data_IF_228886545362
#
_entry.id   IF_228886545362
#
_cell.length_a   1.000
_cell.length_b   1.000
_cell.length_c   1.000
_cell.angle_alpha   90.00
_cell.angle_beta   90.00
_cell.angle_gamma   90.00
#
_symmetry.space_group_name_H-M   'P 1'
#
loop_
_entity.id
_entity.type
_entity.pdbx_description
1 polymer ?
#
# COMPACT_ATOMS: atom_id res chain seq x y z
N UNK A 1 49.90 -22.14 -0.68
CA UNK A 1 49.05 -21.63 -1.24
C UNK A 1 47.68 -22.35 -0.49
N UNK A 2 47.79 -22.35 1.20
CA UNK A 2 46.72 -22.95 1.92
C UNK A 2 45.88 -21.57 2.80
N UNK A 3 46.84 -20.31 2.64
CA UNK A 3 46.53 -19.28 3.65
C UNK A 3 45.19 -18.49 2.80
N UNK A 4 45.00 -18.26 1.21
CA UNK A 4 44.40 -17.84 0.70
C UNK A 4 42.84 -18.03 0.72
N UNK A 5 42.84 -19.30 1.13
CA UNK A 5 41.10 -19.85 0.46
C UNK A 5 40.37 -19.38 2.00
N UNK A 6 40.75 -18.69 3.02
CA UNK A 6 40.25 -18.53 4.23
C UNK A 6 39.07 -17.03 4.17
N UNK A 7 39.88 -16.25 3.33
CA UNK A 7 39.69 -14.85 2.82
C UNK A 7 37.73 -14.89 2.09
N UNK A 8 38.07 -15.84 1.36
CA UNK A 8 36.81 -15.98 0.55
C UNK A 8 35.30 -16.64 0.94
N UNK A 9 35.59 -16.89 2.39
CA UNK A 9 34.11 -17.74 2.90
C UNK A 9 33.63 -16.44 3.68
N UNK A 10 34.13 -15.65 3.86
CA UNK A 10 33.51 -14.42 4.79
C UNK A 10 32.56 -13.32 4.07
N UNK A 11 33.23 -13.31 3.21
CA UNK A 11 31.94 -12.38 1.89
C UNK A 11 31.02 -12.56 1.56
N UNK A 12 30.15 -13.88 2.00
CA UNK A 12 28.68 -13.90 0.90
C UNK A 12 27.70 -14.30 2.63
N UNK A 13 28.02 -13.62 3.53
CA UNK A 13 27.16 -13.46 4.73
C UNK A 13 26.53 -11.77 4.82
N UNK A 14 25.85 -11.96 3.76
CA UNK A 14 25.08 -10.68 4.10
C UNK A 14 23.85 -11.34 5.04
N UNK A 15 23.92 -10.98 6.48
CA UNK A 15 22.73 -11.59 7.17
C UNK A 15 22.02 -10.20 7.00
N UNK A 16 20.43 -10.63 7.00
CA UNK A 16 19.28 -9.53 6.78
C UNK A 16 19.51 -9.17 8.38
N UNK A 17 19.38 -7.65 8.17
CA UNK A 17 19.92 -7.17 8.94
C UNK A 17 18.49 -6.81 9.35
N UNK A 18 18.48 -7.13 11.47
CA UNK A 18 16.94 -7.08 11.56
C UNK A 18 16.38 -5.51 11.33
N UNK A 19 14.40 -5.71 11.54
CA UNK A 19 14.17 -4.29 10.97
C UNK A 19 13.01 -4.42 12.29
N UNK A 20 12.32 -3.10 12.31
CA UNK A 20 11.45 -2.89 13.58
C UNK A 20 9.88 -2.74 12.51
N UNK A 21 8.86 -3.45 13.46
CA UNK A 21 7.12 -3.25 12.31
C UNK A 21 7.05 -2.26 13.23
N UNK A 22 6.00 -1.57 13.25
CA UNK A 22 5.86 -0.71 14.56
C UNK A 22 4.27 -0.62 13.93
N UNK A 23 3.20 -0.41 14.96
CA UNK A 23 1.74 -0.14 14.47
C UNK A 23 1.72 0.84 15.41
N UNK A 24 1.32 2.33 14.27
CA UNK A 24 0.63 4.10 14.75
C UNK A 24 -0.67 3.82 15.56
N UNK A 25 -0.72 4.72 16.63
CA UNK A 25 -1.94 4.61 17.00
C UNK A 25 -3.01 5.54 16.04
N UNK A 26 -2.59 6.77 15.76
CA UNK A 26 -2.91 7.10 14.19
C UNK A 26 -2.48 7.52 13.35
N UNK A 27 -2.88 6.94 11.59
CA UNK A 27 -2.20 6.53 10.21
C UNK A 27 -1.66 8.37 10.30
N UNK A 28 -1.74 9.40 10.52
CA UNK A 28 -1.79 10.75 10.26
C UNK A 28 -0.71 11.17 11.17
N UNK A 29 -0.54 10.26 12.36
CA UNK A 29 0.70 11.13 13.10
C UNK A 29 1.68 9.86 13.04
N UNK A 30 3.06 10.56 13.01
CA UNK A 30 4.05 9.60 13.03
C UNK A 30 4.32 9.31 11.45
N UNK A 31 3.65 9.29 10.51
CA UNK A 31 3.73 8.59 9.24
C UNK A 31 4.89 9.33 8.23
N UNK A 32 5.52 8.53 7.60
CA UNK A 32 7.09 8.77 6.70
C UNK A 32 6.89 10.18 6.00
N UNK A 33 7.84 10.68 5.96
CA UNK A 33 8.01 11.83 5.18
C UNK A 33 8.67 11.22 3.59
N UNK A 34 8.05 11.53 2.72
CA UNK A 34 8.27 11.24 1.55
C UNK A 34 8.73 12.27 0.56
N UNK A 35 10.20 12.45 -0.04
CA UNK A 35 10.32 13.58 -0.97
C UNK A 35 10.82 13.26 -1.57
N UNK A 36 10.00 14.14 -3.17
CA UNK A 36 9.89 13.22 -4.73
C UNK A 36 11.54 14.22 -5.35
N UNK A 37 12.33 13.53 -5.71
CA UNK A 37 13.69 13.87 -6.61
C UNK A 37 12.89 13.55 -8.07
N UNK A 38 13.89 14.24 -9.31
CA UNK A 38 13.52 14.08 -10.71
C UNK A 38 12.90 12.65 -11.16
N UNK A 39 13.23 11.63 -10.39
CA UNK A 39 13.37 10.00 -11.10
C UNK A 39 13.09 8.96 -9.97
N UNK A 40 12.56 9.36 -8.39
CA UNK A 40 12.00 8.64 -7.83
C UNK A 40 11.42 9.22 -6.79
N UNK A 41 10.20 8.40 -6.04
CA UNK A 41 10.17 8.67 -4.09
C UNK A 41 11.55 7.91 -3.67
N UNK A 42 11.41 8.58 -2.74
CA UNK A 42 12.53 8.66 -1.93
C UNK A 42 12.16 8.34 -0.44
N UNK A 43 11.40 7.56 0.63
CA UNK A 43 11.53 7.73 2.09
C UNK A 43 13.06 7.78 2.62
N UNK A 44 12.70 9.50 3.15
CA UNK A 44 13.04 9.74 4.73
C UNK A 44 13.30 9.02 5.71
N UNK A 45 14.37 8.92 6.54
CA UNK A 45 14.79 8.30 7.60
C UNK A 45 13.43 9.21 9.32
N UNK A 46 12.50 10.18 8.07
CA UNK A 46 12.00 11.12 9.40
C UNK A 46 10.44 10.72 9.15
N UNK A 47 9.78 10.98 10.29
CA UNK A 47 8.30 11.12 10.38
C UNK A 47 7.88 11.90 10.66
N UNK A 48 6.24 12.33 10.32
CA UNK A 48 5.49 14.08 10.29
C UNK A 48 5.18 14.06 11.77
N UNK A 49 6.15 13.65 12.93
CA UNK A 49 6.10 13.86 14.36
C UNK A 49 7.54 13.69 14.67
N UNK A 50 7.63 14.80 16.04
CA UNK A 50 8.99 15.60 16.29
C UNK A 50 9.41 14.35 17.30
N UNK A 51 8.41 14.01 18.13
CA UNK A 51 9.13 13.05 19.37
C UNK A 51 9.85 11.65 18.56
N UNK A 52 9.04 11.00 17.42
CA UNK A 52 9.32 9.78 16.70
C UNK A 52 10.82 10.50 15.84
N UNK A 53 10.47 11.50 15.49
CA UNK A 53 12.04 11.52 14.81
C UNK A 53 13.50 11.97 15.72
N UNK A 54 13.42 12.43 17.12
CA UNK A 54 14.16 12.96 18.01
C UNK A 54 14.81 11.10 18.36
N UNK A 55 14.14 10.19 18.60
CA UNK A 55 14.04 9.03 19.01
C UNK A 55 14.88 8.42 17.77
N UNK A 56 14.57 8.74 16.46
CA UNK A 56 15.48 7.89 14.77
C UNK A 56 16.75 8.55 14.82
N UNK A 57 17.08 9.65 15.47
CA UNK A 57 18.07 10.65 15.24
C UNK A 57 19.30 10.18 16.78
N UNK A 58 18.44 9.91 17.61
CA UNK A 58 18.88 9.45 19.11
C UNK A 58 20.04 7.89 18.58
N UNK A 59 18.86 6.98 17.88
CA UNK A 59 19.47 5.46 17.62
C UNK A 59 19.65 5.34 16.04
N UNK A 60 20.01 6.73 15.54
CA UNK A 60 20.88 6.70 13.67
C UNK A 60 20.14 5.70 12.69
N UNK A 61 18.35 5.97 13.01
CA UNK A 61 17.67 5.22 12.01
C UNK A 61 18.01 5.76 10.70
N UNK A 62 17.98 4.95 9.44
CA UNK A 62 18.49 4.96 7.80
C UNK A 62 17.26 4.63 7.25
N UNK A 63 16.38 4.08 7.32
CA UNK A 63 15.06 4.14 6.99
C UNK A 63 13.99 3.97 7.58
N UNK A 64 12.72 4.51 7.17
CA UNK A 64 11.06 4.66 7.72
C UNK A 64 10.21 4.50 6.48
N UNK A 65 9.72 3.60 6.45
CA UNK A 65 8.32 2.96 5.31
C UNK A 65 7.30 2.88 5.84
N UNK A 66 6.32 2.73 5.12
CA UNK A 66 4.96 2.54 4.94
C UNK A 66 5.13 1.10 4.74
N UNK A 67 4.25 -0.07 5.02
CA UNK A 67 3.55 -1.35 5.04
C UNK A 67 2.32 -1.31 4.62
N UNK A 68 2.10 -0.86 3.45
CA UNK A 68 0.46 -0.30 3.41
C UNK A 68 -0.52 -1.12 3.57
N UNK A 69 0.02 -2.35 2.91
CA UNK A 69 -1.41 -3.64 2.74
C UNK A 69 -1.45 -4.86 3.73
N UNK A 70 -1.57 -3.55 5.43
CA UNK A 70 -2.03 -4.89 5.71
C UNK A 70 -3.36 -5.84 5.99
N UNK A 71 -3.88 -7.05 5.65
CA UNK A 71 -4.73 -7.53 5.71
C UNK A 71 -6.16 -7.53 6.48
N UNK A 72 -5.76 -6.71 7.79
CA UNK A 72 -6.83 -6.31 8.56
C UNK A 72 -6.86 -4.67 7.99
N UNK A 73 -8.09 -4.78 7.17
CA UNK A 73 -8.43 -2.77 6.99
C UNK A 73 -8.18 -1.82 8.34
N UNK A 74 -8.22 -2.16 9.57
CA UNK A 74 -8.43 -1.49 10.45
C UNK A 74 -6.54 -0.80 10.72
N UNK A 75 -5.67 -1.29 10.07
CA UNK A 75 -4.09 -1.53 10.02
C UNK A 75 -3.90 -0.57 9.13
N UNK A 76 -4.53 -0.89 7.82
CA UNK A 76 -3.75 -0.18 7.07
C UNK A 76 -3.36 0.98 6.62
N UNK A 77 -2.22 1.68 6.42
CA UNK A 77 -0.98 2.93 6.42
C UNK A 77 -1.14 3.12 8.19
N UNK A 78 -1.66 2.38 9.09
CA UNK A 78 -0.65 2.23 10.46
C UNK A 78 0.39 1.82 10.79
N UNK A 79 0.96 0.51 9.75
CA UNK A 79 2.02 -0.53 9.96
C UNK A 79 3.41 0.48 9.21
N UNK A 80 4.16 0.09 10.19
CA UNK A 80 5.61 0.97 9.64
C UNK A 80 7.10 -0.09 9.72
N UNK A 81 7.69 0.14 8.52
CA UNK A 81 8.41 -0.28 8.69
C UNK A 81 9.81 0.44 9.37
N UNK A 82 11.09 -0.15 10.03
CA UNK A 82 12.23 1.00 10.49
C UNK A 82 13.17 -0.37 10.44
N UNK A 83 14.60 0.73 9.63
CA UNK A 83 15.56 0.03 9.67
C UNK A 83 16.39 0.32 10.19
N UNK A 84 17.82 0.17 10.37
CA UNK A 84 19.11 0.90 10.94
C UNK A 84 19.69 0.30 11.97
N UNK A 85 19.80 0.81 13.12
CA UNK A 85 20.58 0.20 14.75
C UNK A 85 19.04 -0.13 15.33
N UNK A 86 18.75 -1.33 15.35
CA UNK A 86 17.90 -2.13 16.42
C UNK A 86 18.47 -2.34 17.36
N UNK A 87 18.42 -1.62 18.50
CA UNK A 87 18.81 -1.95 20.11
C UNK A 87 18.27 -2.12 20.80
N UNK A 88 18.36 -3.30 21.68
CA UNK A 88 16.94 -3.11 22.59
C UNK A 88 16.66 -1.53 23.39
N UNK A 89 17.45 -0.63 23.42
CA UNK A 89 17.17 0.38 24.25
C UNK A 89 16.27 1.01 23.11
N UNK A 90 16.44 1.11 21.74
CA UNK A 90 15.24 2.01 20.60
C UNK A 90 13.95 1.15 21.08
N UNK A 91 13.79 -0.07 21.47
CA UNK A 91 12.61 -1.01 20.89
C UNK A 91 12.18 -0.04 22.57
N UNK A 92 12.99 -0.20 23.49
CA UNK A 92 11.89 0.35 24.71
C UNK A 92 11.93 2.00 24.65
N UNK A 93 12.41 2.90 23.78
CA UNK A 93 11.97 3.93 23.37
C UNK A 93 10.99 4.34 22.25
N UNK A 94 10.50 3.03 21.59
CA UNK A 94 9.26 3.01 20.99
C UNK A 94 7.84 2.61 21.79
N UNK A 95 8.27 1.46 22.21
CA UNK A 95 7.23 1.12 23.26
C UNK A 95 6.96 2.10 24.57
N UNK A 96 8.14 2.57 24.68
CA UNK A 96 7.34 3.78 25.95
C UNK A 96 6.89 5.31 25.38
N UNK A 97 6.77 5.49 23.76
CA UNK A 97 6.17 6.31 23.40
C UNK A 97 4.78 6.19 22.21
N UNK A 98 3.79 6.02 23.46
CA UNK A 98 2.72 5.16 23.30
C UNK A 98 1.84 5.98 22.84
N UNK A 99 1.92 7.54 22.70
CA UNK A 99 1.34 8.36 21.99
C UNK A 99 1.20 8.54 20.50
N UNK A 100 2.13 8.20 19.94
CA UNK A 100 2.09 7.29 18.66
C UNK A 100 2.23 5.91 18.39
N UNK A 101 2.94 5.15 18.88
CA UNK A 101 3.33 4.05 18.66
C UNK A 101 2.53 3.49 19.41
N UNK A 102 1.26 2.42 19.02
CA UNK A 102 0.43 1.07 19.60
C UNK A 102 1.16 -0.37 19.87
N UNK A 103 2.19 -0.59 19.06
CA UNK A 103 3.13 -1.59 18.98
C UNK A 103 4.12 -1.68 18.31
N UNK A 104 5.36 -2.32 18.76
CA UNK A 104 6.65 -2.31 18.04
C UNK A 104 7.07 -4.04 18.65
N UNK A 105 7.63 -4.67 17.19
CA UNK A 105 7.76 -5.65 16.67
C UNK A 105 9.14 -6.17 16.13
N UNK A 106 10.25 -6.90 16.26
CA UNK A 106 11.37 -7.30 15.68
C UNK A 106 10.89 -8.40 14.26
N UNK A 107 11.08 -7.55 12.85
CA UNK A 107 10.98 -8.79 11.83
C UNK A 107 12.32 -9.06 11.04
N UNK A 108 12.24 -9.91 10.33
CA UNK A 108 13.18 -10.34 9.79
C UNK A 108 13.46 -10.05 8.33
N UNK A 109 12.03 -9.25 7.79
CA UNK A 109 11.60 -9.44 6.29
C UNK A 109 10.73 -7.95 6.03
N UNK A 110 9.73 -8.43 5.05
CA UNK A 110 8.93 -7.39 5.15
C UNK A 110 7.06 -8.38 5.38
N UNK A 111 7.59 -9.19 5.92
CA UNK A 111 6.17 -9.51 6.76
C UNK A 111 5.71 -9.07 7.69
N UNK A 112 4.28 -8.45 7.69
CA UNK A 112 3.87 -8.45 8.77
C UNK A 112 3.88 -9.22 10.24
N UNK A 113 3.87 -8.72 11.49
CA UNK A 113 4.37 -9.50 12.20
C UNK A 113 3.05 -10.11 13.58
N UNK A 114 2.20 -9.86 12.75
CA UNK A 114 0.95 -10.34 13.73
C UNK A 114 0.12 -10.82 12.57
N UNK A 115 0.49 -11.22 10.79
CA UNK A 115 -0.39 -11.90 10.14
C UNK A 115 -0.30 -12.30 9.54
N UNK A 116 -0.59 -13.80 9.48
CA UNK A 116 -0.25 -14.98 8.45
C UNK A 116 -2.03 -15.41 7.54
N UNK A 117 -1.66 -16.34 6.64
CA UNK A 117 -2.59 -17.26 5.62
C UNK A 117 -2.45 -18.61 5.88
N UNK A 118 -3.69 -19.22 6.58
CA UNK A 118 -3.85 -20.67 6.57
C UNK A 118 -4.51 -21.20 5.69
N UNK A 119 -4.44 -22.63 5.42
CA UNK A 119 -5.63 -23.25 4.34
C UNK A 119 -5.85 -24.72 5.73
N UNK A 120 -7.45 -24.38 5.48
CA UNK A 120 -7.95 -25.57 6.49
C UNK A 120 -7.77 -27.08 5.32
N UNK A 121 -7.84 -27.67 5.91
CA UNK A 121 -7.90 -29.59 5.47
C UNK A 121 -9.10 -29.96 5.13
N UNK A 122 -10.42 -29.10 5.58
CA UNK A 122 -11.44 -29.67 4.81
C UNK A 122 -12.46 -28.14 4.90
N UNK A 123 -13.27 -27.73 3.69
CA UNK A 123 -13.98 -26.57 3.77
C UNK A 123 -15.18 -26.66 5.17
N UNK A 124 -15.73 -28.00 5.52
CA UNK A 124 -16.75 -27.85 6.54
C UNK A 124 -15.96 -27.77 8.09
N UNK A 125 -14.44 -27.71 8.75
CA UNK A 125 -14.27 -27.80 9.36
C UNK A 125 -12.85 -26.60 9.68
N UNK A 126 -13.02 -26.11 11.08
CA UNK A 126 -11.97 -24.81 10.99
C UNK A 126 -12.73 -23.20 11.09
N UNK A 127 -13.94 -23.40 10.30
CA UNK A 127 -15.10 -22.15 10.05
C UNK A 127 -15.13 -21.47 11.31
N UNK A 128 -15.33 -19.96 10.86
CA UNK A 128 -15.52 -19.11 11.95
C UNK A 128 -17.06 -19.34 12.35
N UNK A 129 -17.66 -19.23 13.21
CA UNK A 129 -19.02 -19.16 13.95
C UNK A 129 -19.28 -17.56 14.85
N UNK A 130 -18.00 -17.63 14.96
CA UNK A 130 -18.32 -16.15 16.42
C UNK A 130 -17.13 -15.44 16.72
N UNK A 131 -17.45 -14.95 17.81
CA UNK A 131 -16.50 -14.71 18.80
C UNK A 131 -16.65 -14.15 20.43
N UNK A 132 -15.68 -14.68 20.63
CA UNK A 132 -16.11 -14.73 22.20
C UNK A 132 -14.69 -13.79 22.92
N UNK A 133 -14.96 -12.99 23.55
CA UNK A 133 -14.29 -12.04 24.78
C UNK A 133 -13.17 -11.35 23.28
N UNK A 134 -13.37 -10.90 21.95
CA UNK A 134 -12.68 -10.69 20.88
C UNK A 134 -11.98 -11.54 20.18
N UNK A 135 -11.89 -12.53 20.64
CA UNK A 135 -10.77 -13.47 19.96
C UNK A 135 -12.14 -14.77 19.43
N UNK A 136 -11.69 -14.79 17.64
CA UNK A 136 -12.36 -15.58 16.95
C UNK A 136 -12.86 -17.33 17.78
N UNK A 137 -14.06 -17.65 17.59
CA UNK A 137 -14.10 -18.99 17.88
C UNK A 137 -14.96 -19.34 16.19
N UNK A 138 -14.48 -21.07 15.87
CA UNK A 138 -14.20 -21.95 15.31
C UNK A 138 -15.44 -23.35 15.28
N UNK A 139 -15.86 -23.92 14.17
CA UNK A 139 -15.95 -24.73 14.76
C UNK A 139 -15.78 -26.11 15.22
N UNK A 140 -14.46 -26.05 15.35
CA UNK A 140 -13.24 -26.71 15.85
C UNK A 140 -12.65 -26.23 17.22
N UNK A 141 -12.38 -27.05 17.96
CA UNK A 141 -11.98 -26.88 19.37
C UNK A 141 -10.86 -26.66 19.54
N UNK A 142 -10.22 -27.70 18.65
CA UNK A 142 -8.53 -27.84 19.19
C UNK A 142 -8.18 -26.00 18.18
N UNK A 143 -8.59 -25.64 17.45
CA UNK A 143 -8.30 -24.56 16.72
C UNK A 143 -8.90 -23.39 17.57
N UNK A 144 -9.88 -23.31 18.25
CA UNK A 144 -10.33 -22.23 19.52
C UNK A 144 -9.11 -22.18 20.54
N UNK A 145 -8.69 -23.49 20.72
CA UNK A 145 -7.78 -23.29 21.79
C UNK A 145 -6.53 -22.42 21.34
N UNK A 146 -5.79 -23.05 20.23
CA UNK A 146 -5.08 -21.87 19.36
C UNK A 146 -4.94 -20.58 19.33
N UNK A 147 -6.36 -20.23 18.71
CA UNK A 147 -7.12 -18.78 18.52
C UNK A 147 -6.76 -18.37 19.85
N UNK A 148 -7.39 -19.03 21.16
CA UNK A 148 -7.68 -18.44 22.23
C UNK A 148 -6.06 -18.14 22.87
N UNK A 149 -4.75 -19.20 22.86
CA UNK A 149 -3.76 -18.75 23.24
C UNK A 149 -2.85 -17.92 22.48
N UNK A 150 -3.67 -17.64 21.26
CA UNK A 150 -2.79 -16.36 20.14
C UNK A 150 -3.65 -15.05 20.19
N UNK A 151 -4.41 -14.91 20.92
CA UNK A 151 -5.10 -13.84 20.69
C UNK A 151 -5.60 -13.30 19.13
N UNK A 152 -6.47 -14.59 18.20
CA UNK A 152 -6.76 -14.10 17.02
C UNK A 152 -7.92 -13.37 17.26
N UNK A 153 -7.75 -12.47 16.26
CA UNK A 153 -9.08 -11.49 16.51
C UNK A 153 -10.07 -11.39 15.50
N UNK A 154 -8.69 -11.93 14.10
CA UNK A 154 -8.85 -12.12 12.60
C UNK A 154 -9.13 -12.95 11.53
N UNK A 155 -10.33 -13.64 11.53
CA UNK A 155 -9.67 -14.74 10.99
C UNK A 155 -11.17 -14.15 9.32
N UNK A 156 -10.89 -14.52 8.32
CA UNK A 156 -11.57 -14.07 7.28
C UNK A 156 -11.12 -15.01 5.89
N UNK A 157 -12.58 -15.62 5.13
CA UNK A 157 -11.69 -16.29 4.17
C UNK A 157 -11.23 -15.29 2.86
N UNK A 158 -9.89 -15.61 2.48
CA UNK A 158 -8.71 -15.35 1.63
C UNK A 158 -9.77 -14.66 0.47
N UNK A 159 -10.16 -15.91 -0.06
CA UNK A 159 -10.74 -15.48 -1.54
C UNK A 159 -12.22 -16.17 -1.61
N UNK A 160 -13.08 -15.62 -1.02
CA UNK A 160 -14.64 -16.01 -1.13
C UNK A 160 -15.20 -15.80 -2.38
N UNK A 161 -15.25 -15.26 -3.29
CA UNK A 161 -15.56 -15.09 -4.92
C UNK A 161 -14.98 -16.46 -5.40
N UNK A 162 -14.62 -17.48 -4.87
CA UNK A 162 -14.12 -18.29 -5.86
C UNK A 162 -14.96 -19.46 -6.10
N UNK A 163 -14.97 -20.02 -7.04
CA UNK A 163 -15.42 -21.45 -7.27
C UNK A 163 -14.76 -22.91 -7.11
N UNK A 164 -13.75 -22.34 -6.83
CA UNK A 164 -13.15 -24.08 -6.80
C UNK A 164 -12.61 -24.09 -5.35
N UNK A 165 -13.16 -25.23 -4.53
CA UNK A 165 -13.14 -25.71 -3.53
C UNK A 165 -11.40 -25.34 -2.87
N UNK A 166 -10.33 -25.72 -3.22
CA UNK A 166 -9.14 -25.97 -2.54
C UNK A 166 -8.98 -24.32 -2.26
N UNK A 167 -8.91 -23.59 -3.02
CA UNK A 167 -9.03 -22.11 -3.29
C UNK A 167 -9.92 -21.30 -1.89
N UNK A 168 -10.91 -21.63 -1.64
CA UNK A 168 -12.34 -21.55 -0.34
C UNK A 168 -11.49 -21.72 0.75
N UNK A 169 -10.42 -22.64 0.73
CA UNK A 169 -9.98 -23.19 1.85
C UNK A 169 -8.78 -22.18 2.44
N UNK A 170 -8.61 -21.36 2.45
CA UNK A 170 -7.84 -20.06 2.56
C UNK A 170 -8.28 -19.53 3.03
N UNK A 171 -7.64 -18.89 4.40
CA UNK A 171 -8.09 -17.78 5.59
C UNK A 171 -7.04 -16.95 5.73
N UNK A 172 -7.22 -15.49 5.88
CA UNK A 172 -6.22 -14.46 6.33
C UNK A 172 -6.57 -14.59 7.70
N UNK A 173 -5.10 -14.72 8.92
CA UNK A 173 -5.41 -14.67 10.14
C UNK A 173 -4.62 -13.22 10.59
N UNK A 174 -5.38 -12.58 11.44
CA UNK A 174 -4.43 -11.20 12.22
C UNK A 174 -4.45 -12.02 13.74
N UNK A 175 -3.91 -11.70 14.51
CA UNK A 175 -3.77 -11.84 15.72
C UNK A 175 -2.81 -10.64 16.24
N UNK A 176 -3.19 -10.95 18.24
CA UNK A 176 -2.18 -9.38 19.13
C UNK A 176 -1.19 -10.55 19.47
N UNK A 177 -0.45 -11.23 18.60
CA UNK A 177 0.98 -12.18 19.02
C UNK A 177 1.76 -11.94 18.02
N UNK A 178 2.86 -12.72 18.10
CA UNK A 178 4.18 -13.27 17.72
C UNK A 178 3.65 -14.55 16.88
N UNK A 179 2.99 -13.59 15.32
CA UNK A 179 2.97 -14.73 14.63
C UNK A 179 4.14 -16.04 13.94
N UNK A 180 5.01 -15.92 14.63
CA UNK A 180 5.60 -17.40 14.17
C UNK A 180 5.56 -17.93 15.28
N UNK A 181 5.80 -18.29 16.29
CA UNK A 181 4.61 -19.09 17.54
C UNK A 181 3.36 -19.35 17.43
N UNK A 182 2.54 -18.41 16.46
CA UNK A 182 1.26 -18.82 15.81
C UNK A 182 1.29 -19.77 14.88
N UNK A 183 1.92 -19.02 13.45
CA UNK A 183 2.31 -20.11 12.93
C UNK A 183 3.22 -21.57 13.09
N UNK A 184 3.91 -21.55 14.23
CA UNK A 184 4.20 -23.05 14.60
C UNK A 184 3.30 -24.02 15.18
N UNK A 185 2.36 -23.35 16.01
CA UNK A 185 1.19 -24.09 16.55
C UNK A 185 -0.07 -24.62 15.85
N UNK A 186 -0.15 -23.82 14.43
CA UNK A 186 -1.10 -24.12 13.37
C UNK A 186 -0.68 -24.93 12.71
N UNK A 187 0.73 -24.85 12.53
CA UNK A 187 1.73 -25.87 11.74
C UNK A 187 1.82 -27.61 11.59
N UNK A 188 1.82 -27.54 13.21
CA UNK A 188 1.59 -28.70 14.30
C UNK A 188 0.15 -28.92 14.60
N UNK A 189 -0.92 -28.42 13.71
CA UNK A 189 -2.33 -29.07 14.19
C UNK A 189 -2.70 -29.21 12.83
N UNK A 190 -2.29 -30.04 12.15
CA UNK A 190 -2.36 -30.80 11.08
C UNK A 190 -4.11 -31.10 10.67
N UNK A 191 -4.10 -31.71 11.65
CA UNK A 191 -6.16 -32.25 11.12
C UNK A 191 -7.18 -31.37 11.04
N UNK A 192 -6.49 -29.95 11.12
CA UNK A 192 -7.53 -29.05 10.51
C UNK A 192 -6.55 -28.20 9.56
N UNK A 193 -5.49 -27.94 10.12
CA UNK A 193 -4.55 -26.85 9.07
C UNK A 193 -3.65 -27.71 8.48
N UNK A 194 -3.84 -27.79 7.05
CA UNK A 194 -3.40 -28.63 5.18
C UNK A 194 -1.78 -27.54 5.72
N UNK A 195 -1.68 -25.81 5.47
CA UNK A 195 -0.42 -25.38 5.51
C UNK A 195 -0.64 -23.88 5.74
N UNK A 196 0.41 -23.70 6.55
CA UNK A 196 0.28 -21.67 6.54
C UNK A 196 1.53 -21.34 5.64
N UNK A 197 1.27 -20.06 5.73
CA UNK A 197 1.57 -19.00 4.24
C UNK A 197 2.02 -17.59 5.02
N UNK A 198 3.22 -17.06 5.21
CA UNK A 198 3.23 -16.04 6.29
C UNK A 198 2.46 -14.97 5.20
N UNK A 199 2.14 -13.83 5.82
CA UNK A 199 1.80 -13.01 4.81
C UNK A 199 2.76 -11.42 4.45
N UNK A 200 3.09 -11.56 3.50
CA UNK A 200 4.42 -10.45 3.14
C UNK A 200 3.43 -8.46 3.02
N UNK A 201 3.85 -8.03 3.41
CA UNK A 201 3.77 -6.72 3.25
C UNK A 201 4.11 -6.39 1.85
N UNK A 202 3.28 -5.27 1.42
CA UNK A 202 3.90 -4.55 -0.11
C UNK A 202 3.24 -3.08 0.38
N UNK A 203 3.98 -2.21 -0.74
CA UNK A 203 3.13 -1.04 -1.07
C UNK A 203 2.25 -1.28 -2.24
N UNK A 204 1.22 -0.24 -2.00
CA UNK A 204 0.10 -0.34 -3.08
C UNK A 204 1.01 0.45 -3.91
N UNK A 205 0.88 0.12 -5.35
CA UNK A 205 1.03 0.25 -6.42
C UNK A 205 -0.38 0.99 -6.76
N UNK A 206 -0.72 2.36 -6.15
CA UNK A 206 -2.09 3.05 -6.65
C UNK A 206 -1.89 3.86 -7.50
N UNK A 207 -2.39 4.14 -8.93
CA UNK A 207 -2.16 5.06 -9.55
C UNK A 207 -3.22 6.18 -8.56
N UNK A 208 -2.36 7.41 -8.53
CA UNK A 208 -3.19 8.69 -8.20
C UNK A 208 -4.75 8.27 -8.61
N UNK A 209 -5.79 8.17 -7.71
CA UNK A 209 -7.10 8.16 -8.13
C UNK A 209 -7.36 8.50 -9.77
N UNK A 210 -7.94 7.65 -10.09
CA UNK A 210 -8.10 8.16 -11.74
C UNK A 210 -9.48 9.28 -11.19
N UNK A 211 -9.19 10.24 -11.16
CA UNK A 211 -10.53 11.25 -11.38
C UNK A 211 -11.12 11.18 -12.46
N UNK A 212 -12.68 11.13 -12.12
CA UNK A 212 -13.26 10.90 -13.43
C UNK A 212 -13.43 12.42 -14.16
N UNK A 213 -13.70 11.84 -15.47
CA UNK A 213 -13.44 13.28 -16.36
C UNK A 213 -14.09 14.24 -16.15
N UNK A 214 -13.39 16.00 -15.90
CA UNK A 214 -13.70 17.21 -15.66
C UNK A 214 -14.70 17.54 -16.87
N UNK A 215 -14.71 17.21 -17.78
CA UNK A 215 -15.38 17.84 -18.85
C UNK A 215 -15.64 16.53 -19.84
N UNK A 216 -16.64 16.82 -20.60
CA UNK A 216 -17.44 16.09 -21.71
C UNK A 216 -17.08 17.05 -22.78
N UNK A 217 -16.22 16.14 -23.91
CA UNK A 217 -16.04 16.73 -25.55
C UNK A 217 -16.76 15.85 -26.86
N UNK A 218 -17.62 16.77 -27.03
CA UNK A 218 -18.98 16.08 -28.36
C UNK A 218 -19.24 17.35 -29.36
N UNK A 219 -19.03 16.43 -30.54
CA UNK A 219 -18.66 15.67 -30.70
C UNK A 219 -17.27 15.71 -31.16
N UNK A 220 -16.74 13.93 -30.91
CA UNK A 220 -15.31 13.89 -31.41
C UNK A 220 -15.39 12.35 -31.76
N UNK A 221 -15.15 12.14 -33.07
CA UNK A 221 -14.41 13.26 -33.44
C UNK A 221 -15.59 14.53 -34.04
N UNK A 222 -14.69 15.58 -34.05
CA UNK A 222 -15.27 16.60 -34.69
C UNK A 222 -15.02 16.97 -36.18
N UNK A 223 -15.83 18.23 -36.82
CA UNK A 223 -15.51 18.56 -38.43
C UNK A 223 -15.37 19.84 -38.12
N UNK A 224 -16.20 20.82 -37.64
CA UNK A 224 -15.63 22.55 -37.29
C UNK A 224 -15.92 22.52 -36.11
N UNK A 225 -16.94 22.31 -35.29
CA UNK A 225 -16.82 23.22 -33.79
C UNK A 225 -17.18 21.66 -32.96
N UNK A 226 -16.78 21.65 -31.59
CA UNK A 226 -16.63 21.13 -30.47
C UNK A 226 -16.98 21.48 -29.35
N UNK A 227 -18.45 21.00 -28.33
CA UNK A 227 -18.72 21.23 -26.59
C UNK A 227 -17.97 20.84 -26.03
N UNK A 228 -17.14 21.73 -25.03
CA UNK A 228 -17.06 20.79 -23.91
C UNK A 228 -18.40 21.62 -22.63
N UNK A 229 -18.53 20.22 -22.18
CA UNK A 229 -19.16 20.23 -20.87
C UNK A 229 -18.83 20.13 -19.75
N UNK A 230 -18.69 21.27 -18.90
CA UNK A 230 -17.74 20.86 -17.19
C UNK A 230 -18.75 21.92 -16.12
N UNK A 231 -18.75 21.60 -15.12
CA UNK A 231 -18.83 21.94 -13.62
C UNK A 231 -18.04 23.55 -13.25
N UNK A 232 -16.66 23.24 -13.70
CA UNK A 232 -15.56 23.99 -13.20
C UNK A 232 -15.38 25.12 -14.98
N UNK A 233 -14.86 26.36 -14.50
CA UNK A 233 -15.04 27.63 -15.25
C UNK A 233 -13.64 27.21 -15.69
N UNK A 234 -13.02 27.52 -16.86
CA UNK A 234 -12.12 27.15 -18.05
C UNK A 234 -11.40 28.35 -18.20
N UNK A 235 -10.19 28.87 -17.77
CA UNK A 235 -9.37 29.70 -17.94
C UNK A 235 -8.51 29.70 -19.20
N UNK A 236 -8.04 28.59 -19.46
CA UNK A 236 -7.34 28.79 -20.78
C UNK A 236 -7.53 26.93 -21.17
N UNK A 237 -7.69 27.65 -23.04
CA UNK A 237 -7.79 26.53 -23.77
C UNK A 237 -6.58 26.07 -24.38
N UNK A 238 -5.89 25.07 -24.75
CA UNK A 238 -4.83 24.89 -25.58
C UNK A 238 -4.84 23.57 -26.09
N UNK A 239 -4.45 23.51 -27.70
CA UNK A 239 -4.44 22.26 -28.31
C UNK A 239 -3.30 21.86 -28.56
N UNK A 240 -2.68 20.67 -28.98
CA UNK A 240 -0.90 20.22 -29.00
C UNK A 240 -1.38 19.53 -30.06
N UNK A 241 -0.63 19.18 -31.05
CA UNK A 241 -1.09 18.11 -32.22
C UNK A 241 0.19 16.86 -31.45
N UNK A 242 0.23 15.67 -32.33
CA UNK A 242 0.53 14.63 -31.84
C UNK A 242 2.64 14.54 -31.21
N UNK A 243 2.92 15.61 -31.80
CA UNK A 243 4.73 16.19 -31.45
C UNK A 243 4.67 16.89 -29.97
N UNK A 244 3.73 17.30 -29.50
CA UNK A 244 3.85 17.88 -28.49
C UNK A 244 3.43 19.61 -28.69
N UNK A 245 3.80 19.97 -30.24
CA UNK A 245 3.77 21.13 -30.54
C UNK A 245 2.38 21.71 -30.35
N UNK A 246 2.38 23.59 -29.42
CA UNK A 246 1.34 23.44 -29.42
C UNK A 246 0.48 24.85 -30.53
N UNK A 247 -0.27 24.36 -31.06
CA UNK A 247 -1.12 25.07 -32.60
C UNK A 247 -2.44 25.80 -31.93
N UNK A 248 -3.02 26.10 -30.81
CA UNK A 248 -3.85 27.27 -30.48
C UNK A 248 -3.45 26.89 -28.92
N UNK A 249 -3.15 28.51 -28.49
CA UNK A 249 -3.54 28.95 -27.31
C UNK A 249 -4.74 30.18 -27.06
N UNK A 250 -5.54 30.10 -25.99
CA UNK A 250 -6.56 31.11 -25.49
C UNK A 250 -7.47 30.83 -24.25
N UNK A 251 -7.66 32.43 -23.94
CA UNK A 251 -8.66 31.90 -23.09
C UNK A 251 -10.32 31.86 -23.21
N UNK A 252 -10.52 32.30 -24.60
CA UNK A 252 -12.02 32.48 -25.36
C UNK A 252 -12.06 31.17 -25.83
N UNK A 253 -13.33 30.56 -26.09
CA UNK A 253 -13.80 29.42 -26.51
C UNK A 253 -14.46 29.93 -27.73
N UNK A 254 -14.99 30.94 -28.17
CA UNK A 254 -14.90 31.38 -29.54
C UNK A 254 -13.63 30.92 -30.43
N UNK A 255 -12.70 32.04 -30.05
CA UNK A 255 -11.55 31.89 -30.46
C UNK A 255 -11.04 30.61 -30.53
N UNK A 256 -11.23 29.80 -29.61
CA UNK A 256 -11.05 28.05 -29.65
C UNK A 256 -11.24 27.51 -30.88
N UNK A 257 -12.36 28.12 -31.51
CA UNK A 257 -13.83 27.36 -32.31
C UNK A 257 -13.18 27.83 -33.76
N UNK A 258 -12.64 28.84 -33.81
CA UNK A 258 -12.23 29.56 -34.48
C UNK A 258 -10.70 28.79 -35.11
N UNK A 259 -10.12 29.30 -33.93
CA UNK A 259 -8.69 27.98 -34.56
C UNK A 259 -8.74 26.30 -34.76
N UNK A 260 -9.96 25.77 -33.73
CA UNK A 260 -9.86 24.41 -34.22
C UNK A 260 -10.60 24.06 -35.58
N UNK A 261 -11.48 25.40 -36.20
CA UNK A 261 -11.70 24.70 -37.53
C UNK A 261 -11.11 24.57 -38.77
N UNK A 262 -9.73 25.53 -38.38
CA UNK A 262 -8.46 26.00 -39.12
C UNK A 262 -8.10 24.49 -39.01
N UNK A 263 -8.10 23.31 -38.34
CA UNK A 263 -7.10 22.54 -38.11
C UNK A 263 -7.41 21.44 -39.36
N UNK A 264 -6.13 20.44 -39.75
CA UNK A 264 -5.99 19.33 -40.36
C UNK A 264 -6.92 18.35 -39.85
N UNK A 265 -7.20 17.69 -40.73
CA UNK A 265 -7.94 15.92 -40.25
C UNK A 265 -6.00 15.16 -39.88
N UNK A 266 -6.87 15.02 -38.15
CA UNK A 266 -6.07 14.54 -37.33
C UNK A 266 -6.13 13.95 -35.95
N UNK A 267 -5.51 13.61 -35.37
CA UNK A 267 -5.55 13.77 -33.98
C UNK A 267 -4.80 14.95 -33.23
N UNK A 268 -5.32 15.45 -32.20
CA UNK A 268 -4.98 16.41 -31.54
C UNK A 268 -5.36 16.31 -29.96
N UNK A 269 -4.40 17.24 -28.86
CA UNK A 269 -4.68 16.95 -27.64
C UNK A 269 -5.08 18.50 -27.22
N UNK A 270 -6.42 18.32 -26.75
CA UNK A 270 -7.16 19.98 -25.82
C UNK A 270 -6.50 19.74 -24.32
N UNK A 271 -5.75 20.41 -24.26
CA UNK A 271 -5.38 21.12 -22.81
C UNK A 271 -6.84 21.74 -21.72
N UNK A 272 -7.13 21.45 -20.84
CA UNK A 272 -7.69 22.49 -20.36
C UNK A 272 -7.26 22.94 -19.23
N UNK A 273 -7.30 24.24 -18.66
CA UNK A 273 -6.61 24.91 -17.50
C UNK A 273 -8.09 25.88 -16.94
N UNK A 274 -8.62 24.92 -15.49
CA UNK A 274 -9.56 25.58 -14.62
C UNK A 274 -8.81 27.05 -13.39
N UNK A 275 -9.83 27.55 -13.13
CA UNK A 275 -9.61 28.42 -12.13
C UNK A 275 -9.13 28.12 -10.98
N UNK A 276 -9.41 26.57 -10.40
CA UNK A 276 -9.20 26.24 -9.15
C UNK A 276 -7.94 25.83 -9.24
N UNK A 277 -7.44 26.15 -10.52
CA UNK A 277 -5.34 25.51 -10.33
C UNK A 277 -5.43 23.63 -10.66
N UNK A 278 -6.88 23.30 -11.23
CA UNK A 278 -6.27 21.78 -12.38
C UNK A 278 -6.22 21.89 -13.61
N UNK A 279 -6.12 21.14 -14.50
CA UNK A 279 -5.90 20.97 -15.55
C UNK A 279 -6.65 19.07 -16.28
N UNK A 280 -6.64 19.17 -17.43
CA UNK A 280 -7.48 18.28 -18.00
C UNK A 280 -7.03 17.88 -19.17
N UNK A 281 -7.10 16.74 -19.94
CA UNK A 281 -6.09 16.82 -21.01
C UNK A 281 -7.31 15.62 -21.91
N UNK A 282 -7.43 15.86 -23.01
CA UNK A 282 -8.54 14.95 -24.15
C UNK A 282 -7.92 15.01 -25.31
N UNK A 283 -8.05 13.44 -25.91
CA UNK A 283 -8.04 13.57 -26.78
C UNK A 283 -8.78 13.84 -28.17
N UNK A 284 -8.58 14.74 -29.19
CA UNK A 284 -9.26 14.85 -30.07
C UNK A 284 -9.18 14.78 -31.35
N UNK A 285 -10.40 14.41 -32.08
CA UNK A 285 -10.03 14.05 -33.25
C UNK A 285 -11.05 14.59 -34.77
N UNK A 286 -10.20 15.04 -35.46
CA UNK A 286 -10.65 16.09 -36.65
C UNK A 286 -10.65 15.59 -38.10
N UNK A 287 -11.73 15.52 -38.30
CA UNK A 287 -12.18 14.89 -39.76
C UNK A 287 -11.81 15.66 -41.07
#
# INVERSE_FOLDING_TARGET
MKKLLLILFVSNFAFSQPSVEIRLVDYNIGSPIYVWDEFYIHSLNTSNDAGLNAIFTTYGITNYENNEVHPYGPYAGRIKNIRGNVSQQFIDALTAYSSVIESVHITNGMEFTDALRLQLADLTIGSPVGTSGGVIVTNDPGLNAIFQTYNVFFYTQSYPSSTVNNILRYYTVVCNCDKNLLNAALSSYSTVVSTTELYNGGVMLSNPQFEKSKAIISPNPFSDIFDIETKQTIINYSITDITGKTIASTSSKSDLDNQSSQLSAGMYILNLSFDNGQTANYKLIKK
#
